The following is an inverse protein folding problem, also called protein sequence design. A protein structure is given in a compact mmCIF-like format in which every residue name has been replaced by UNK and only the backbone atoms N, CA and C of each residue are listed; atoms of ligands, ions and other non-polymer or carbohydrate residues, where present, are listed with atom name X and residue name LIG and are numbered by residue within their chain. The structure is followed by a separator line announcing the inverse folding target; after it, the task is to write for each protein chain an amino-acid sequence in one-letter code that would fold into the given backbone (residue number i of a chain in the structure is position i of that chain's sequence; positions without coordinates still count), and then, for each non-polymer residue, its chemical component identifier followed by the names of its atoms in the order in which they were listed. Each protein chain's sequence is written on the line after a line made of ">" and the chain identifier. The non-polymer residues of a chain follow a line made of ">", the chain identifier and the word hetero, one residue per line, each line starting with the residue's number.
data_IF_357700521759
#
_entry.id   IF_357700521759
#
_cell.length_a   1.000
_cell.length_b   1.000
_cell.length_c   1.000
_cell.angle_alpha   90.00
_cell.angle_beta   90.00
_cell.angle_gamma   90.00
#
_symmetry.space_group_name_H-M   'P 1'
#
loop_
_entity.id
_entity.type
_entity.pdbx_description
1 polymer ?
#
# COMPACT_ATOMS: atom_id res chain seq x y z
N UNK A 1 12.36 37.98 -43.61
CA UNK A 1 12.53 38.63 -41.88
C UNK A 1 11.70 37.20 -41.39
N UNK A 2 12.12 36.14 -40.42
CA UNK A 2 11.55 35.01 -40.15
C UNK A 2 10.91 35.02 -38.85
N UNK A 3 9.44 35.83 -38.57
CA UNK A 3 9.30 36.24 -37.18
C UNK A 3 8.96 34.92 -36.36
N UNK A 4 10.25 34.18 -35.86
CA UNK A 4 9.96 33.61 -34.25
C UNK A 4 8.95 33.61 -33.66
N UNK A 5 7.88 33.01 -33.68
CA UNK A 5 6.62 33.27 -32.45
C UNK A 5 7.48 32.60 -31.44
N UNK A 6 7.18 33.40 -30.14
CA UNK A 6 7.42 32.72 -29.13
C UNK A 6 6.77 32.03 -28.73
N UNK A 7 6.40 30.53 -28.31
CA UNK A 7 6.03 29.85 -27.65
C UNK A 7 5.07 30.74 -26.14
N UNK A 8 4.63 31.81 -25.78
CA UNK A 8 3.81 32.15 -24.61
C UNK A 8 3.01 30.89 -24.54
N UNK A 9 3.21 30.80 -23.45
CA UNK A 9 1.93 29.57 -22.90
C UNK A 9 0.58 30.40 -22.81
N UNK A 10 -0.15 30.24 -24.26
CA UNK A 10 -1.49 31.02 -24.25
C UNK A 10 -2.42 30.28 -23.05
N UNK A 11 -2.76 31.44 -21.95
CA UNK A 11 -3.41 31.14 -20.63
C UNK A 11 -4.84 31.45 -21.30
N UNK A 12 -5.40 30.59 -21.63
CA UNK A 12 -7.18 30.10 -22.09
C UNK A 12 -7.81 30.61 -20.61
N UNK A 13 -8.96 30.85 -20.35
CA UNK A 13 -9.57 31.59 -19.86
C UNK A 13 -11.44 30.37 -19.93
N UNK A 14 -11.33 29.60 -18.95
CA UNK A 14 -12.62 28.73 -18.94
C UNK A 14 -13.68 29.19 -17.52
N UNK A 15 -15.10 29.79 -17.85
CA UNK A 15 -16.35 30.10 -17.05
C UNK A 15 -16.80 28.88 -17.24
N UNK A 16 -17.34 28.51 -15.92
CA UNK A 16 -18.33 27.44 -15.65
C UNK A 16 -19.53 27.84 -14.85
N UNK A 17 -20.54 27.15 -15.09
CA UNK A 17 -21.66 27.68 -13.64
C UNK A 17 -21.51 26.21 -13.00
N UNK A 18 -21.83 26.49 -11.46
CA UNK A 18 -21.32 25.14 -10.82
C UNK A 18 -22.83 25.18 -9.27
N UNK A 19 -23.66 23.91 -9.59
CA UNK A 19 -24.47 24.17 -8.25
C UNK A 19 -23.79 24.63 -7.16
N UNK A 20 -24.77 25.55 -6.16
CA UNK A 20 -23.61 25.84 -4.93
C UNK A 20 -23.16 25.24 -4.02
N UNK A 21 -23.83 23.85 -3.85
CA UNK A 21 -23.08 22.62 -3.33
C UNK A 21 -21.54 22.23 -3.61
N UNK A 22 -22.37 22.08 -4.97
CA UNK A 22 -20.54 21.91 -5.91
C UNK A 22 -19.23 22.79 -5.35
N UNK A 23 -19.82 23.75 -5.52
CA UNK A 23 -18.91 25.07 -5.40
C UNK A 23 -18.30 25.27 -3.96
N UNK A 24 -19.44 25.13 -2.97
CA UNK A 24 -18.92 24.88 -1.24
C UNK A 24 -17.98 23.81 -1.20
N UNK A 25 -18.34 22.44 -1.50
CA UNK A 25 -17.25 21.57 -1.92
C UNK A 25 -15.51 21.85 -2.19
N UNK A 26 -15.70 22.25 -3.38
CA UNK A 26 -14.89 22.93 -4.11
C UNK A 26 -13.81 23.65 -3.15
N UNK A 27 -14.19 24.67 -2.67
CA UNK A 27 -13.84 25.24 -1.65
C UNK A 27 -13.17 24.65 -0.18
N UNK A 28 -13.84 24.02 0.15
CA UNK A 28 -13.82 22.98 1.53
C UNK A 28 -12.27 22.38 1.25
N UNK A 29 -12.54 21.75 0.82
CA UNK A 29 -11.34 20.76 -0.32
C UNK A 29 -10.07 21.64 -0.45
N UNK A 30 -10.85 22.99 -1.22
CA UNK A 30 -8.97 23.77 -1.28
C UNK A 30 -8.57 24.50 -0.28
N UNK A 31 -9.58 24.64 0.60
CA UNK A 31 -8.96 24.85 2.49
C UNK A 31 -8.22 23.77 2.65
N UNK A 32 -8.33 22.43 2.89
CA UNK A 32 -8.29 21.54 3.39
C UNK A 32 -6.84 20.97 2.93
N UNK A 33 -6.59 21.47 1.20
CA UNK A 33 -5.00 21.49 0.68
C UNK A 33 -4.42 22.64 1.16
N UNK A 34 -4.52 23.51 1.33
CA UNK A 34 -3.91 25.14 1.60
C UNK A 34 -3.31 25.60 0.00
N UNK A 35 -4.75 25.82 -0.64
CA UNK A 35 -4.38 26.55 -2.00
C UNK A 35 -6.03 27.04 -2.40
N UNK A 36 -5.48 27.85 -3.27
CA UNK A 36 -6.69 28.35 -3.94
C UNK A 36 -7.71 27.68 -4.37
N UNK A 37 -9.06 27.86 -4.84
CA UNK A 37 -10.34 27.21 -5.25
C UNK A 37 -9.89 26.83 -6.68
N UNK A 38 -9.44 28.08 -7.40
CA UNK A 38 -8.91 27.94 -8.54
C UNK A 38 -7.33 27.04 -9.40
N UNK A 39 -6.47 26.94 -8.22
CA UNK A 39 -5.58 25.69 -8.46
C UNK A 39 -6.46 24.58 -8.21
N UNK A 40 -7.04 24.21 -7.54
CA UNK A 40 -7.59 23.19 -7.32
C UNK A 40 -8.36 22.18 -8.08
N UNK A 41 -8.93 23.28 -8.59
CA UNK A 41 -9.58 22.73 -9.88
C UNK A 41 -8.99 22.68 -10.84
N UNK A 42 -8.12 23.47 -11.40
CA UNK A 42 -6.78 23.45 -12.02
C UNK A 42 -6.52 22.02 -12.38
N UNK A 43 -5.57 21.48 -10.83
CA UNK A 43 -4.76 20.70 -10.74
C UNK A 43 -5.71 19.02 -10.74
N UNK A 44 -7.59 19.12 -10.83
CA UNK A 44 -8.11 18.39 -10.38
C UNK A 44 -8.43 18.11 -11.94
N UNK A 45 -8.64 19.06 -12.77
CA UNK A 45 -9.09 19.08 -14.13
C UNK A 45 -7.60 18.07 -14.88
N UNK A 46 -6.28 18.64 -14.20
CA UNK A 46 -5.30 17.85 -15.14
C UNK A 46 -5.22 16.43 -14.77
N UNK A 47 -5.40 16.20 -13.37
CA UNK A 47 -5.40 14.58 -12.85
C UNK A 47 -6.55 14.03 -13.53
N UNK A 48 -7.68 14.55 -14.11
CA UNK A 48 -8.82 13.82 -14.48
C UNK A 48 -8.39 13.16 -16.23
N UNK A 49 -8.06 14.38 -16.64
CA UNK A 49 -7.50 14.41 -18.25
C UNK A 49 -6.45 13.45 -18.28
N UNK A 50 -5.29 13.93 -17.36
CA UNK A 50 -3.94 12.64 -17.42
C UNK A 50 -4.46 11.23 -17.34
N UNK A 51 -5.56 10.99 -16.82
CA UNK A 51 -6.14 9.98 -16.31
C UNK A 51 -5.70 9.34 -14.57
N UNK A 52 -4.53 10.20 -14.29
CA UNK A 52 -4.08 10.00 -13.15
C UNK A 52 -4.86 9.77 -11.50
N UNK A 53 -5.86 10.89 -11.84
CA UNK A 53 -7.55 10.80 -10.84
C UNK A 53 -7.56 9.03 -10.67
N UNK A 54 -8.04 8.59 -11.63
CA UNK A 54 -8.83 7.20 -11.60
C UNK A 54 -7.55 5.97 -11.84
N UNK A 55 -6.48 6.33 -12.08
CA UNK A 55 -5.60 5.49 -11.14
C UNK A 55 -5.34 5.45 -10.14
N UNK A 56 -5.29 6.82 -9.27
CA UNK A 56 -5.38 7.12 -7.69
C UNK A 56 -6.09 6.22 -7.22
N UNK A 57 -7.22 6.29 -7.22
CA UNK A 57 -8.55 5.96 -6.78
C UNK A 57 -8.77 4.19 -7.38
N UNK A 58 -8.16 3.66 -8.50
CA UNK A 58 -7.67 2.73 -7.91
C UNK A 58 -7.05 1.83 -7.10
N UNK A 59 -5.85 2.35 -7.18
CA UNK A 59 -4.61 2.08 -6.47
C UNK A 59 -5.22 1.91 -4.83
N UNK A 60 -5.84 3.03 -4.35
CA UNK A 60 -6.45 3.05 -3.28
C UNK A 60 -7.36 1.70 -3.26
N UNK A 61 -8.49 1.67 -3.98
CA UNK A 61 -9.49 0.67 -3.69
C UNK A 61 -8.72 -0.58 -3.73
N UNK A 62 -7.85 -0.91 -4.82
CA UNK A 62 -7.01 -2.06 -4.35
C UNK A 62 -5.95 -2.39 -3.15
N UNK A 63 -5.41 -1.45 -2.15
CA UNK A 63 -4.80 -1.45 -1.32
C UNK A 63 -5.86 -1.71 -0.52
N UNK A 64 -7.05 -0.71 -0.03
CA UNK A 64 -7.44 -1.18 0.80
C UNK A 64 -8.63 -3.22 0.37
N UNK A 65 -8.58 -3.06 -0.44
CA UNK A 65 -9.36 -5.10 -1.53
C UNK A 65 -7.81 -5.80 -0.27
N UNK A 66 -6.95 -5.78 -0.47
CA UNK A 66 -5.78 -6.32 0.01
C UNK A 66 -5.50 -6.64 1.04
N UNK A 67 -5.44 -5.23 1.71
CA UNK A 67 -5.64 -5.15 3.29
C UNK A 67 -6.37 -5.84 4.36
N UNK A 68 -7.96 -5.74 3.78
CA UNK A 68 -8.97 -6.41 4.08
C UNK A 68 -9.08 -7.69 3.75
N UNK A 69 -8.16 -8.13 2.71
CA UNK A 69 -8.67 -9.81 2.18
C UNK A 69 -8.56 -10.39 3.21
N UNK A 70 -9.43 -11.64 3.23
CA UNK A 70 -9.05 -12.36 3.93
C UNK A 70 -7.78 -13.65 4.04
N UNK A 71 -7.41 -13.65 2.52
CA UNK A 71 -6.09 -13.78 2.47
C UNK A 71 -4.96 -13.62 3.04
N UNK A 72 -4.54 -12.10 3.15
CA UNK A 72 -4.32 -11.05 3.97
C UNK A 72 -4.51 -11.63 5.68
N UNK A 73 -5.17 -11.03 6.04
CA UNK A 73 -5.58 -11.56 7.57
C UNK A 73 -5.49 -12.70 8.08
N UNK A 74 -5.91 -13.92 6.97
CA UNK A 74 -5.35 -15.51 7.85
C UNK A 74 -3.71 -15.38 7.65
N UNK A 75 -2.87 -14.68 6.57
CA UNK A 75 -1.47 -14.74 6.56
C UNK A 75 -1.25 -14.47 8.03
N UNK A 76 -1.97 -12.98 8.15
CA UNK A 76 -0.84 -12.05 9.83
C UNK A 76 -1.47 -13.10 11.04
N UNK A 77 -2.57 -13.49 11.39
CA UNK A 77 -3.03 -14.42 12.30
C UNK A 77 -1.80 -16.05 12.66
N UNK A 78 -1.82 -16.57 11.41
CA UNK A 78 -0.93 -17.39 11.21
C UNK A 78 0.75 -16.90 11.22
N UNK A 79 0.87 -15.76 10.91
CA UNK A 79 2.64 -14.84 11.18
C UNK A 79 2.46 -15.18 13.17
N UNK A 80 1.52 -14.28 13.69
CA UNK A 80 1.39 -14.50 14.91
C UNK A 80 1.34 -15.72 15.93
N UNK A 81 0.31 -16.91 15.24
CA UNK A 81 0.29 -18.19 15.63
C UNK A 81 1.65 -18.82 15.63
N UNK A 82 2.54 -18.44 14.86
CA UNK A 82 4.15 -19.01 14.42
C UNK A 82 4.79 -18.25 15.52
N UNK A 83 4.72 -16.90 16.33
CA UNK A 83 5.45 -16.51 17.04
C UNK A 83 5.40 -17.55 18.39
N UNK A 84 4.06 -18.00 18.85
CA UNK A 84 3.92 -18.70 20.00
C UNK A 84 4.28 -20.30 19.76
N UNK A 85 4.03 -20.57 18.72
CA UNK A 85 4.31 -22.48 18.28
C UNK A 85 5.05 -22.50 16.83
N UNK A 86 6.31 -22.18 17.09
CA UNK A 86 7.12 -22.57 15.52
C UNK A 86 6.95 -23.82 15.04
N UNK A 87 6.44 -25.09 15.44
CA UNK A 87 6.45 -26.09 14.91
C UNK A 87 6.13 -26.09 13.37
N UNK A 88 6.24 -26.53 12.35
CA UNK A 88 5.70 -26.91 10.71
C UNK A 88 4.58 -27.79 11.23
N UNK A 89 3.52 -27.20 11.77
CA UNK A 89 1.50 -27.76 11.67
C UNK A 89 1.29 -26.66 10.77
N UNK A 90 1.31 -26.92 9.28
CA UNK A 90 0.98 -26.33 8.36
C UNK A 90 1.10 -27.47 6.99
N UNK A 91 -0.23 -27.50 6.95
CA UNK A 91 0.07 -28.14 5.62
C UNK A 91 0.20 -27.72 4.45
N UNK A 92 0.85 -28.34 3.23
CA UNK A 92 1.70 -28.07 2.03
C UNK A 92 0.27 -27.19 1.26
N UNK A 93 -0.59 -26.55 1.31
CA UNK A 93 -1.70 -25.97 0.33
C UNK A 93 -1.74 -24.61 1.22
N UNK A 94 -2.04 -24.43 2.30
CA UNK A 94 -1.84 -23.11 3.47
C UNK A 94 -0.39 -22.64 2.90
N UNK A 95 0.69 -23.52 3.09
CA UNK A 95 2.13 -22.82 2.60
C UNK A 95 1.68 -22.20 1.23
N UNK A 96 1.55 -22.70 0.04
CA UNK A 96 1.88 -22.27 -0.65
C UNK A 96 0.72 -20.93 -1.22
N UNK A 97 -0.57 -20.70 -0.39
CA UNK A 97 -1.31 -19.43 -0.07
C UNK A 97 -0.79 -18.55 0.27
N UNK A 98 -0.08 -18.90 1.46
CA UNK A 98 0.79 -17.59 2.04
C UNK A 98 1.97 -17.18 1.41
N UNK A 99 2.37 -18.07 0.82
CA UNK A 99 3.60 -17.57 -0.33
C UNK A 99 3.37 -16.47 -1.05
N UNK A 100 1.86 -17.01 -2.18
CA UNK A 100 1.15 -16.04 -2.98
C UNK A 100 0.82 -15.09 -2.79
N UNK A 101 0.54 -14.94 -1.31
CA UNK A 101 -0.11 -13.41 -0.58
C UNK A 101 0.74 -12.24 0.09
N UNK A 102 2.33 -13.30 0.61
CA UNK A 102 3.50 -12.67 0.55
C UNK A 102 4.15 -11.90 -0.69
N UNK A 103 4.42 -12.75 -1.75
CA UNK A 103 4.20 -12.00 -2.86
C UNK A 103 3.54 -11.01 -3.63
N UNK A 104 2.59 -10.35 -3.28
CA UNK A 104 1.54 -9.54 -3.23
C UNK A 104 1.97 -8.40 -2.84
N UNK A 105 2.60 -8.39 -1.57
CA UNK A 105 2.96 -7.64 -0.77
C UNK A 105 3.98 -6.32 -1.13
N UNK A 106 4.05 -6.31 -2.46
CA UNK A 106 5.33 -6.05 -2.91
C UNK A 106 4.51 -4.50 -3.62
N UNK A 107 3.04 -4.72 -4.60
CA UNK A 107 2.41 -4.32 -5.11
C UNK A 107 1.31 -3.15 -3.79
N UNK A 108 1.40 -3.24 -2.68
CA UNK A 108 0.27 -3.05 -1.61
C UNK A 108 0.77 -3.00 -0.56
N UNK A 109 1.80 -2.50 0.35
CA UNK A 109 2.52 -2.52 1.38
C UNK A 109 3.48 -1.14 0.77
N UNK A 110 3.74 -0.49 2.42
CA UNK A 110 4.90 0.40 2.09
C UNK A 110 6.19 -0.24 2.45
N UNK A 111 7.62 -0.19 1.22
CA UNK A 111 8.81 -0.66 1.78
C UNK A 111 9.33 -1.34 2.38
N UNK A 112 9.13 -1.36 4.08
CA UNK A 112 9.28 -0.95 5.21
C UNK A 112 8.72 -2.61 5.62
N UNK A 113 7.48 -2.30 5.75
CA UNK A 113 6.55 -3.73 5.53
C UNK A 113 6.99 -4.77 4.53
N UNK A 114 7.24 -4.64 3.21
CA UNK A 114 7.18 -5.83 2.63
C UNK A 114 9.28 -6.01 2.74
N UNK A 115 9.90 -5.17 3.36
CA UNK A 115 11.01 -5.62 4.22
C UNK A 115 10.74 -6.97 5.18
N UNK A 116 10.12 -6.55 6.28
CA UNK A 116 9.92 -7.40 7.11
C UNK A 116 9.49 -8.45 6.61
N UNK A 117 8.00 -8.72 5.68
CA UNK A 117 7.10 -9.97 5.22
C UNK A 117 8.38 -10.66 4.65
N UNK A 118 9.33 -10.16 3.81
CA UNK A 118 10.42 -10.42 2.80
C UNK A 118 11.81 -11.68 3.72
N UNK A 119 11.55 -11.38 5.27
CA UNK A 119 12.16 -12.30 6.25
C UNK A 119 11.25 -13.62 6.14
N UNK A 120 9.89 -13.81 6.39
CA UNK A 120 8.78 -14.49 6.39
C UNK A 120 8.79 -15.22 5.43
N UNK A 121 9.01 -14.48 3.85
CA UNK A 121 9.01 -15.50 2.69
C UNK A 121 10.08 -16.27 2.77
N UNK A 122 11.14 -15.84 2.71
CA UNK A 122 12.76 -16.38 2.60
C UNK A 122 13.02 -17.75 3.47
N UNK A 123 11.90 -17.13 5.03
CA UNK A 123 11.89 -18.70 6.24
C UNK A 123 11.23 -19.66 5.32
N UNK A 124 10.05 -19.45 4.44
CA UNK A 124 8.74 -19.90 4.45
C UNK A 124 9.28 -20.83 2.83
N UNK A 125 10.19 -20.77 2.51
CA UNK A 125 11.01 -21.37 0.90
C UNK A 125 11.96 -21.97 1.20
N UNK A 126 12.54 -21.93 2.38
CA UNK A 126 13.05 -22.90 3.18
C UNK A 126 12.57 -23.81 3.73
N UNK A 127 11.43 -23.64 4.37
CA UNK A 127 10.94 -24.99 4.81
C UNK A 127 9.88 -25.83 3.98
N UNK A 128 9.79 -25.55 2.53
CA UNK A 128 9.07 -25.40 1.29
C UNK A 128 10.24 -26.47 1.19
N UNK A 129 11.35 -26.63 0.39
CA UNK A 129 12.00 -27.15 -0.42
C UNK A 129 12.78 -28.17 0.96
N UNK A 130 12.77 -27.99 2.41
CA UNK A 130 13.09 -29.23 3.39
C UNK A 130 12.24 -30.38 2.96
N UNK A 131 13.12 -31.57 2.67
CA UNK A 131 12.52 -32.32 2.90
C UNK A 131 12.63 -33.44 4.01
N UNK A 132 13.64 -32.60 4.99
CA UNK A 132 13.75 -33.55 6.37
C UNK A 132 12.44 -33.80 7.30
N UNK A 133 11.97 -34.97 7.37
CA UNK A 133 11.07 -35.13 8.49
C UNK A 133 11.14 -34.63 10.09
N UNK A 134 12.30 -34.57 10.42
CA UNK A 134 12.80 -33.58 11.58
C UNK A 134 13.53 -32.79 11.41
N UNK A 135 12.22 -31.82 12.20
CA UNK A 135 12.51 -30.31 12.78
C UNK A 135 12.75 -28.63 11.93
N UNK A 136 12.00 -28.90 10.85
CA UNK A 136 11.59 -27.61 10.25
C UNK A 136 10.82 -27.12 11.24
N UNK A 137 11.01 -25.49 11.12
CA UNK A 137 10.72 -24.50 12.27
C UNK A 137 10.79 -22.99 11.61
N UNK A 138 9.61 -22.34 11.93
CA UNK A 138 9.34 -21.11 11.24
C UNK A 138 9.73 -20.58 12.68
N UNK A 139 11.48 -19.82 12.56
CA UNK A 139 12.05 -19.21 13.37
C UNK A 139 12.55 -17.62 12.52
N UNK A 140 11.78 -17.06 12.11
CA UNK A 140 11.83 -15.35 11.26
C UNK A 140 11.43 -15.16 12.60
N UNK A 141 10.86 -15.29 14.08
CA UNK A 141 10.36 -14.42 14.87
C UNK A 141 11.98 -14.69 15.98
N UNK A 142 12.52 -15.98 15.96
CA UNK A 142 13.83 -16.28 16.97
C UNK A 142 15.05 -16.07 16.43
N UNK A 143 15.82 -14.99 15.25
CA UNK A 143 16.55 -15.24 14.63
C UNK A 143 17.82 -14.27 15.42
N UNK A 144 19.26 -15.07 15.61
CA UNK A 144 19.80 -14.39 16.89
C UNK A 144 20.50 -13.27 16.13
N UNK A 145 20.47 -12.61 14.45
CA UNK A 145 20.80 -11.42 14.14
C UNK A 145 18.89 -10.48 13.91
N UNK A 146 19.41 -9.62 14.80
CA UNK A 146 18.03 -8.31 15.01
C UNK A 146 17.58 -8.32 13.46
N UNK A 147 18.59 -8.02 12.45
CA UNK A 147 18.37 -7.29 10.99
C UNK A 147 17.38 -8.93 10.12
N UNK A 148 17.81 -10.24 11.13
CA UNK A 148 17.03 -11.57 9.98
C UNK A 148 15.87 -11.21 10.92
N UNK A 149 15.21 -10.96 12.37
CA UNK A 149 13.98 -11.20 12.77
C UNK A 149 13.03 -10.59 12.53
N UNK A 150 11.80 -11.06 12.17
CA UNK A 150 10.80 -10.34 11.88
C UNK A 150 10.29 -9.26 13.13
N UNK A 151 9.69 -7.99 12.27
CA UNK A 151 9.65 -7.22 13.77
C UNK A 151 8.41 -6.51 13.54
N UNK A 152 7.43 -7.63 14.90
CA UNK A 152 6.17 -7.21 14.39
C UNK A 152 5.99 -5.84 15.38
N UNK A 153 6.84 -5.12 15.82
CA UNK A 153 6.09 -3.54 16.37
C UNK A 153 5.82 -2.41 15.15
N UNK A 154 6.81 -2.78 14.04
CA UNK A 154 7.02 -1.91 12.54
C UNK A 154 5.53 -2.89 12.09
N UNK A 155 4.98 -4.08 12.25
CA UNK A 155 3.85 -4.42 11.63
C UNK A 155 2.45 -3.82 12.18
N UNK A 156 2.79 -3.76 13.11
CA UNK A 156 1.78 -3.48 14.86
C UNK A 156 1.34 -2.05 14.76
N UNK A 157 2.37 -1.13 14.34
CA UNK A 157 2.54 0.41 14.31
C UNK A 157 1.53 0.35 13.26
N UNK A 158 2.12 -0.03 11.73
CA UNK A 158 1.45 0.54 10.66
C UNK A 158 0.29 -0.06 11.01
N UNK A 159 -0.28 -1.24 11.03
CA UNK A 159 -1.67 -1.93 11.02
C UNK A 159 -2.78 -1.60 12.36
N UNK A 160 -2.41 -1.19 13.41
CA UNK A 160 -3.22 -0.70 14.34
C UNK A 160 -3.08 0.89 14.91
N UNK A 161 -2.52 1.62 14.33
CA UNK A 161 -2.32 3.18 13.91
C UNK A 161 -3.20 3.44 13.14
N UNK A 162 -4.54 3.81 13.31
CA UNK A 162 -5.77 4.24 12.44
C UNK A 162 -5.36 5.78 11.36
N UNK A 163 -4.62 6.80 11.55
CA UNK A 163 -3.93 7.45 11.49
C UNK A 163 -2.63 7.39 10.48
N UNK A 164 -1.72 6.19 10.51
CA UNK A 164 -0.42 5.98 9.68
C UNK A 164 -1.68 5.23 8.18
N UNK A 165 -2.52 4.11 9.14
CA UNK A 165 -3.54 3.28 7.80
C UNK A 165 -4.00 4.06 6.96
N UNK A 166 -4.92 5.01 7.52
CA UNK A 166 -5.83 6.02 6.45
C UNK A 166 -4.71 7.17 5.91
N UNK A 167 -3.61 7.55 6.17
CA UNK A 167 -2.78 7.87 5.30
C UNK A 167 -2.22 7.52 4.22
N UNK A 168 -1.84 6.12 4.52
CA UNK A 168 -1.35 5.55 3.56
C UNK A 168 -2.40 4.51 2.49
N UNK A 169 -3.54 4.64 3.04
CA UNK A 169 -4.28 4.25 1.81
C UNK A 169 -5.01 6.03 0.93
N UNK A 170 -4.98 6.64 1.56
CA UNK A 170 -5.32 7.72 1.22
C UNK A 170 -3.96 8.26 0.58
N UNK A 171 -2.95 8.78 0.14
CA UNK A 171 -1.71 9.20 -0.14
C UNK A 171 -0.37 8.75 -0.74
N UNK A 172 -0.22 7.87 -0.32
CA UNK A 172 1.02 6.87 -1.13
C UNK A 172 0.34 6.55 -2.55
N UNK A 173 0.00 7.65 -3.62
CA UNK A 173 0.81 6.97 -4.85
C UNK A 173 2.35 7.25 -5.67
N UNK A 174 2.23 5.70 -5.82
CA UNK A 174 4.19 5.72 -6.11
C UNK A 174 4.61 6.90 -7.25
#
# INVERSE_FOLDING_TARGET
>A
MNNKKSITEEEAMINFRLSKVLKETIITEAQKANITSSKYLRNLLEEVHSGNYCLEEKLKSERENFLFSKEFLQLMIWIYRKRENNKREVEKQFLERYIKTLKRTEDYLPNILVYEFDKILKNLLLVRVDTSYDGSYFDFHKAYNEDKKFNFEIVEKFLLDENVLIHFIEKESI
#
